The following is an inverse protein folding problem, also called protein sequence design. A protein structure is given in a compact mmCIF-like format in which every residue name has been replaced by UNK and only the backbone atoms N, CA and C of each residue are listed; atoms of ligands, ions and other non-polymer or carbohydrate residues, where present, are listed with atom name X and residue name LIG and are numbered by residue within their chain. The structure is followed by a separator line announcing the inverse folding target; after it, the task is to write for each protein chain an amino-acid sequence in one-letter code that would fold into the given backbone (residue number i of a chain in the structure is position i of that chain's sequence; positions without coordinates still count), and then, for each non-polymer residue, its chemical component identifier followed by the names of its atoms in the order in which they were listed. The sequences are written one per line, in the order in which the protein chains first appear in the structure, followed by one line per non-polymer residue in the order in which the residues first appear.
data_IF_970200955858
#
_entry.id   IF_970200955858
#
_cell.length_a   1.000
_cell.length_b   1.000
_cell.length_c   1.000
_cell.angle_alpha   90.00
_cell.angle_beta   90.00
_cell.angle_gamma   90.00
#
_symmetry.space_group_name_H-M   'P 1'
#
loop_
_entity.id
_entity.type
_entity.pdbx_description
1 polymer ?
#
# COMPACT_ATOMS: atom_id res chain seq x y z
N UNK A 1 -59.64 21.49 -11.92
CA UNK A 1 -57.72 21.18 -11.27
C UNK A 1 -57.23 20.85 -12.29
N UNK A 2 -56.04 21.01 -12.44
CA UNK A 2 -54.72 21.05 -13.61
C UNK A 2 -54.31 19.95 -13.41
N UNK A 3 -53.54 19.76 -14.82
CA UNK A 3 -52.64 20.09 -15.28
C UNK A 3 -51.05 19.25 -15.64
N UNK A 4 -50.88 18.66 -16.43
CA UNK A 4 -49.92 18.03 -16.83
C UNK A 4 -47.93 18.84 -16.50
N UNK A 5 -47.20 17.98 -16.53
CA UNK A 5 -45.82 17.95 -16.64
C UNK A 5 -44.48 17.13 -16.49
N UNK A 6 -44.36 16.54 -16.94
CA UNK A 6 -43.17 15.68 -16.82
C UNK A 6 -42.03 16.40 -17.23
N UNK A 7 -41.04 15.89 -15.97
CA UNK A 7 -39.79 15.75 -15.32
C UNK A 7 -38.87 15.10 -16.35
N UNK A 8 -38.02 15.34 -17.56
CA UNK A 8 -37.13 14.13 -18.26
C UNK A 8 -35.98 14.14 -17.30
N UNK A 9 -35.28 13.56 -17.01
CA UNK A 9 -34.02 13.34 -16.09
C UNK A 9 -33.46 12.40 -16.88
N UNK A 10 -32.29 13.65 -17.17
CA UNK A 10 -30.81 12.96 -17.84
C UNK A 10 -29.87 12.36 -17.13
N UNK A 11 -28.72 11.45 -17.19
CA UNK A 11 -27.89 11.17 -16.34
C UNK A 11 -26.63 12.17 -16.88
N UNK A 12 -26.96 12.86 -15.41
CA UNK A 12 -25.43 14.10 -15.78
C UNK A 12 -24.00 13.29 -15.67
N UNK A 13 -23.32 13.72 -17.23
CA UNK A 13 -22.13 13.41 -17.73
C UNK A 13 -20.76 13.53 -16.34
N UNK A 14 -20.85 14.46 -15.56
CA UNK A 14 -19.77 14.80 -15.04
C UNK A 14 -19.70 14.93 -13.47
N UNK A 15 -19.56 13.09 -13.06
CA UNK A 15 -19.50 12.36 -11.74
C UNK A 15 -18.72 11.37 -11.87
N UNK A 16 -17.17 11.44 -12.01
CA UNK A 16 -16.76 10.15 -12.09
C UNK A 16 -17.47 9.23 -11.07
N UNK A 17 -17.63 7.81 -11.45
CA UNK A 17 -18.06 6.89 -10.34
C UNK A 17 -17.01 6.38 -9.56
N UNK A 18 -16.53 6.93 -8.30
CA UNK A 18 -15.70 6.54 -7.19
C UNK A 18 -16.42 6.41 -6.30
N UNK A 19 -17.74 5.61 -5.96
CA UNK A 19 -18.45 5.46 -4.40
C UNK A 19 -17.10 4.26 -4.02
N UNK A 20 -16.47 4.56 -3.50
CA UNK A 20 -16.17 3.53 -1.98
C UNK A 20 -15.16 2.61 -1.98
N UNK A 21 -13.97 2.85 -2.32
CA UNK A 21 -12.57 2.23 -2.42
C UNK A 21 -11.87 2.94 -1.16
N UNK A 22 -10.76 2.41 -0.56
CA UNK A 22 -9.55 3.23 -0.28
C UNK A 22 -9.07 3.56 -0.84
N UNK A 23 -8.41 5.21 -1.02
CA UNK A 23 -7.22 5.37 -2.30
C UNK A 23 -6.51 4.50 -2.17
N UNK A 24 -6.38 3.89 -3.82
CA UNK A 24 -4.75 3.59 -3.58
C UNK A 24 -4.07 4.23 -4.25
N UNK A 25 -2.91 3.75 -4.18
CA UNK A 25 -1.61 5.20 -4.00
C UNK A 25 -1.22 4.99 -5.52
N UNK A 26 -1.30 5.48 -6.07
CA UNK A 26 -0.65 5.54 -7.34
C UNK A 26 0.92 6.83 -7.72
N UNK A 27 1.50 6.66 -8.33
CA UNK A 27 2.88 7.14 -8.38
C UNK A 27 2.61 8.28 -9.67
N UNK A 28 2.47 9.59 -8.91
CA UNK A 28 2.23 10.91 -9.79
C UNK A 28 3.40 10.61 -11.16
N UNK A 29 2.90 11.32 -12.77
CA UNK A 29 4.39 11.95 -13.38
C UNK A 29 4.83 12.98 -13.22
N UNK A 30 6.11 13.03 -13.32
CA UNK A 30 7.22 13.71 -12.96
C UNK A 30 7.46 13.84 -11.25
N UNK A 31 6.99 13.04 -10.51
CA UNK A 31 6.74 13.24 -9.36
C UNK A 31 8.25 13.57 -8.44
N UNK A 32 9.38 13.33 -9.38
CA UNK A 32 10.53 13.77 -8.46
C UNK A 32 10.55 15.15 -8.93
N UNK A 33 10.09 16.06 -9.45
CA UNK A 33 9.79 17.18 -9.53
C UNK A 33 8.74 18.02 -8.61
N UNK A 34 8.23 17.50 -8.08
CA UNK A 34 6.97 18.03 -7.41
C UNK A 34 7.49 18.40 -5.85
N UNK A 35 6.71 19.72 -5.68
CA UNK A 35 6.75 20.20 -4.33
C UNK A 35 6.92 19.16 -3.13
N UNK A 36 5.72 18.19 -2.85
CA UNK A 36 5.96 16.96 -1.70
C UNK A 36 7.61 16.37 -1.73
N UNK A 37 7.61 16.16 -3.27
CA UNK A 37 8.75 15.60 -3.09
C UNK A 37 10.16 16.09 -2.77
N UNK A 38 10.30 17.15 -3.25
CA UNK A 38 11.78 18.32 -3.27
C UNK A 38 11.74 18.60 -1.46
N UNK A 39 10.91 18.77 -1.09
CA UNK A 39 10.46 18.66 0.47
C UNK A 39 10.94 17.55 1.07
N UNK A 40 10.14 16.16 0.46
CA UNK A 40 10.70 14.72 1.38
C UNK A 40 12.29 14.67 1.05
N UNK A 41 13.24 15.25 0.39
CA UNK A 41 14.21 15.15 0.04
C UNK A 41 15.59 16.01 1.11
N UNK A 42 15.01 17.41 1.12
CA UNK A 42 15.44 18.37 1.40
C UNK A 42 15.34 18.81 3.09
N UNK A 43 13.97 18.36 3.95
CA UNK A 43 14.01 18.47 5.04
C UNK A 43 13.79 17.19 5.96
N UNK A 44 14.59 17.82 7.34
CA UNK A 44 14.54 16.22 8.30
C UNK A 44 13.32 15.83 8.67
N UNK A 45 13.40 15.04 8.55
CA UNK A 45 11.92 14.20 9.71
C UNK A 45 12.37 13.65 11.32
N UNK A 46 11.70 14.63 11.77
CA UNK A 46 12.08 13.78 13.68
C UNK A 46 10.73 13.54 14.10
N UNK A 47 9.95 12.56 13.37
CA UNK A 47 8.88 11.76 13.79
C UNK A 47 9.47 10.51 13.98
N UNK A 48 8.37 9.07 14.57
CA UNK A 48 8.59 7.89 14.87
C UNK A 48 7.36 6.97 14.52
N UNK A 49 8.01 5.96 15.02
CA UNK A 49 6.48 4.76 14.75
C UNK A 49 5.67 4.75 15.82
N UNK A 50 4.23 5.12 15.91
CA UNK A 50 3.24 4.78 16.57
C UNK A 50 2.68 3.58 16.97
N UNK A 51 2.34 2.88 15.55
CA UNK A 51 2.18 1.33 15.26
C UNK A 51 3.05 0.73 14.59
N UNK A 52 3.08 -0.87 13.84
CA UNK A 52 3.09 -1.14 13.18
C UNK A 52 2.35 -0.69 11.97
N UNK A 53 1.19 0.45 11.93
CA UNK A 53 0.29 0.90 10.77
C UNK A 53 0.50 2.10 10.78
N UNK A 54 1.25 3.19 11.81
CA UNK A 54 0.84 4.31 11.38
C UNK A 54 2.49 4.90 12.63
N UNK A 55 3.05 6.04 11.75
CA UNK A 55 4.05 7.21 12.39
C UNK A 55 3.27 8.56 11.93
N UNK A 56 4.79 9.17 13.37
CA UNK A 56 4.70 10.32 13.16
C UNK A 56 5.75 10.53 11.89
N UNK A 57 5.45 11.81 11.32
CA UNK A 57 5.85 12.89 10.54
C UNK A 57 6.29 14.18 11.16
N UNK A 58 7.39 14.19 11.33
CA UNK A 58 7.75 15.67 11.59
C UNK A 58 8.57 16.61 10.87
N UNK A 59 8.59 16.69 9.46
CA UNK A 59 9.37 17.75 8.66
C UNK A 59 9.59 18.93 9.24
N UNK A 60 10.98 19.47 8.95
CA UNK A 60 11.45 20.97 9.27
C UNK A 60 10.69 21.98 9.40
N UNK A 61 10.47 21.76 7.64
CA UNK A 61 9.60 23.04 7.32
C UNK A 61 7.78 23.16 7.47
N UNK A 62 7.45 21.81 8.61
CA UNK A 62 6.00 22.21 8.80
C UNK A 62 6.17 22.54 10.35
N UNK A 63 5.18 22.95 10.31
CA UNK A 63 4.41 23.36 11.80
C UNK A 63 4.10 22.97 12.73
N UNK A 64 3.80 21.62 12.51
CA UNK A 64 2.36 20.59 13.31
C UNK A 64 3.17 18.67 12.93
N UNK A 65 3.78 18.11 13.28
CA UNK A 65 3.61 16.63 13.15
C UNK A 65 2.31 16.24 12.55
N UNK A 66 2.43 15.43 11.35
CA UNK A 66 0.97 14.64 11.30
C UNK A 66 1.53 13.10 11.08
N UNK A 67 -0.10 12.82 11.98
CA UNK A 67 0.08 11.31 11.75
C UNK A 67 -0.11 10.54 10.29
N UNK A 68 0.32 9.54 10.00
CA UNK A 68 0.64 8.76 8.64
C UNK A 68 0.82 6.98 9.14
N UNK A 69 -0.44 6.60 8.52
CA UNK A 69 -0.76 5.56 8.06
C UNK A 69 0.34 5.34 6.60
N UNK A 70 1.25 4.60 6.86
CA UNK A 70 2.20 3.50 6.27
C UNK A 70 2.44 1.87 6.62
N UNK A 71 1.69 1.38 5.89
CA UNK A 71 2.08 0.03 6.17
C UNK A 71 1.66 -0.76 4.85
N UNK A 72 1.94 -2.15 4.60
CA UNK A 72 2.05 -3.16 3.94
C UNK A 72 0.59 -3.99 3.91
N UNK A 73 -0.54 -3.91 3.20
CA UNK A 73 -1.08 -4.62 2.98
C UNK A 73 -2.09 -5.81 1.90
N UNK A 74 -1.75 -7.00 1.76
CA UNK A 74 -2.11 -7.89 0.63
C UNK A 74 -0.40 -7.88 -0.12
N UNK A 75 -0.97 -6.57 -1.48
CA UNK A 75 0.12 -6.62 -2.52
C UNK A 75 0.50 -5.40 -2.34
N UNK A 76 -0.45 -4.08 -1.96
CA UNK A 76 -0.05 -2.85 -2.28
C UNK A 76 0.50 -2.11 -0.70
N UNK A 77 0.53 -0.93 -0.69
CA UNK A 77 0.73 -0.06 0.03
C UNK A 77 0.03 0.72 0.46
N UNK A 78 -0.63 0.45 1.86
CA UNK A 78 -1.62 1.53 2.72
C UNK A 78 -0.80 2.89 3.34
N UNK A 79 -1.06 4.17 2.35
CA UNK A 79 -0.20 5.11 2.82
C UNK A 79 -2.07 6.02 2.67
N UNK A 80 -2.12 6.83 4.14
CA UNK A 80 -2.90 7.95 4.55
C UNK A 80 -2.30 8.76 5.61
N UNK A 81 -2.65 10.38 5.03
CA UNK A 81 -2.33 10.83 5.99
C UNK A 81 -3.26 12.45 6.48
N UNK A 82 -3.22 12.40 8.04
CA UNK A 82 -3.82 13.46 8.14
C UNK A 82 -3.75 14.90 7.67
N UNK A 83 -3.25 14.93 6.58
CA UNK A 83 -2.64 16.31 6.23
C UNK A 83 -3.55 16.91 5.15
N UNK A 84 -4.36 17.95 4.71
CA UNK A 84 -5.14 18.03 3.73
C UNK A 84 -4.64 18.34 2.57
N UNK A 85 -3.28 17.83 2.28
CA UNK A 85 -1.98 18.28 1.04
C UNK A 85 -2.32 17.10 0.20
N UNK A 86 -3.05 15.56 -0.04
CA UNK A 86 -2.83 14.51 -0.35
C UNK A 86 -3.62 14.98 -1.58
N UNK A 87 -5.05 15.59 -1.36
CA UNK A 87 -6.18 16.01 -2.13
C UNK A 87 -5.87 17.01 -3.30
N UNK A 88 -4.34 17.35 -3.40
CA UNK A 88 -3.66 18.33 -4.39
C UNK A 88 -2.63 18.26 -5.24
N UNK A 89 -1.98 16.37 -4.94
CA UNK A 89 -1.03 15.91 -5.35
C UNK A 89 -0.92 14.39 -5.44
N UNK A 90 -2.27 14.11 -6.09
CA UNK A 90 -2.43 12.85 -6.87
C UNK A 90 -2.37 12.03 -5.34
N UNK A 91 -2.58 11.67 -4.43
CA UNK A 91 -2.52 11.18 -2.95
C UNK A 91 -1.10 11.10 -2.42
N UNK A 92 -0.23 12.29 -2.93
CA UNK A 92 0.94 12.10 -2.06
C UNK A 92 1.58 13.56 -1.39
N UNK A 93 1.34 13.43 -0.26
CA UNK A 93 1.86 14.99 0.22
C UNK A 93 3.02 14.91 0.98
N UNK A 94 4.00 15.36 1.09
CA UNK A 94 5.31 15.70 1.45
C UNK A 94 5.43 15.01 2.83
N UNK A 95 4.41 14.11 3.48
CA UNK A 95 4.54 13.58 4.90
C UNK A 95 4.88 11.88 4.41
N UNK A 96 4.19 11.92 3.25
CA UNK A 96 3.96 10.57 2.56
C UNK A 96 5.09 10.01 1.92
N UNK A 97 5.47 10.88 0.73
CA UNK A 97 6.77 11.35 0.19
C UNK A 97 7.91 11.33 0.77
N UNK A 98 8.17 11.46 2.63
CA UNK A 98 9.10 11.64 2.91
C UNK A 98 9.27 9.89 3.68
N UNK A 99 8.40 9.29 3.82
CA UNK A 99 8.56 7.77 4.55
C UNK A 99 8.59 7.25 3.40
N UNK A 100 8.23 7.27 2.20
CA UNK A 100 8.21 6.72 0.97
C UNK A 100 9.81 6.71 0.67
N UNK A 101 10.65 8.03 0.73
CA UNK A 101 11.81 8.29 0.47
C UNK A 101 13.04 7.61 1.51
N UNK A 102 12.74 7.81 3.04
CA UNK A 102 13.41 6.71 4.07
C UNK A 102 13.47 5.53 3.64
N UNK A 103 12.21 5.03 3.06
CA UNK A 103 12.11 3.42 3.03
C UNK A 103 12.97 3.28 2.22
N UNK A 104 12.88 3.59 1.02
CA UNK A 104 13.62 2.99 -0.38
C UNK A 104 14.80 3.52 0.14
N UNK A 105 15.19 4.08 1.25
CA UNK A 105 16.99 3.98 1.12
C UNK A 105 17.33 3.50 2.99
N UNK A 106 16.68 2.58 3.40
CA UNK A 106 16.83 1.41 4.29
C UNK A 106 16.60 2.08 5.52
N UNK A 107 16.35 3.67 5.52
CA UNK A 107 16.59 3.98 7.06
C UNK A 107 14.79 3.83 7.83
N UNK A 108 14.20 3.31 7.65
CA UNK A 108 12.98 2.99 8.57
C UNK A 108 12.23 1.31 7.70
N UNK A 109 11.79 0.38 8.60
CA UNK A 109 11.38 -1.00 8.56
C UNK A 109 9.96 -0.30 8.32
N UNK A 110 9.37 -1.60 7.43
CA UNK A 110 7.74 -0.95 7.33
C UNK A 110 7.08 -2.71 7.41
N UNK A 111 6.71 -2.50 8.20
CA UNK A 111 5.57 -3.87 8.84
C UNK A 111 4.57 -4.16 7.43
N UNK A 112 4.06 -5.94 7.43
CA UNK A 112 3.14 -6.03 6.46
C UNK A 112 1.73 -6.67 7.28
N UNK A 113 0.97 -5.90 7.38
CA UNK A 113 -0.46 -6.27 8.12
C UNK A 113 -1.31 -7.73 8.29
N UNK A 114 -0.62 -8.19 7.45
CA UNK A 114 -1.64 -9.39 7.09
C UNK A 114 -0.27 -10.85 7.68
N UNK A 115 0.73 -10.59 7.51
CA UNK A 115 1.89 -11.35 7.51
C UNK A 115 2.27 -11.41 8.62
N UNK A 116 2.81 -10.22 9.38
CA UNK A 116 3.22 -9.55 10.39
C UNK A 116 4.92 -9.38 9.76
N UNK A 117 5.58 -9.45 8.78
CA UNK A 117 6.62 -9.21 8.47
C UNK A 117 7.26 -7.73 8.27
N UNK A 118 8.69 -7.82 8.68
CA UNK A 118 8.70 -6.48 8.26
C UNK A 118 9.82 -6.20 6.96
N UNK A 119 9.68 -5.26 6.55
CA UNK A 119 10.38 -5.19 4.95
C UNK A 119 11.03 -3.72 5.27
N UNK A 120 12.82 -3.94 5.21
CA UNK A 120 13.58 -2.72 5.04
C UNK A 120 14.09 -2.04 4.13
N UNK A 121 13.06 -2.49 2.80
CA UNK A 121 12.97 -2.12 1.49
C UNK A 121 11.72 -2.44 0.91
N UNK A 122 11.15 -1.33 -0.33
CA UNK A 122 10.19 -2.46 -1.24
C UNK A 122 10.21 -3.34 -1.84
N UNK A 123 9.46 -4.39 -1.43
CA UNK A 123 9.53 -5.59 -2.08
C UNK A 123 9.14 -5.55 -3.03
N UNK A 124 9.97 -6.40 -4.00
CA UNK A 124 10.10 -6.19 -5.60
C UNK A 124 8.22 -6.80 -6.21
N UNK A 125 7.49 -7.40 -5.33
CA UNK A 125 5.99 -7.38 -6.02
C UNK A 125 5.60 -6.69 -5.29
N UNK A 126 5.68 -5.22 -5.03
CA UNK A 126 4.96 -4.50 -4.48
C UNK A 126 4.54 -3.71 -5.79
N UNK A 127 3.03 -3.60 -5.61
CA UNK A 127 1.96 -2.63 -6.59
C UNK A 127 1.25 -1.84 -5.75
N UNK A 128 1.13 -0.08 -5.74
CA UNK A 128 0.59 0.71 -5.24
C UNK A 128 -0.88 1.13 -5.47
N UNK A 129 -1.45 0.31 -6.85
CA UNK A 129 -2.76 0.43 -7.46
C UNK A 129 -3.50 -0.74 -7.13
N UNK A 130 -3.33 -1.40 -6.53
CA UNK A 130 -3.46 -3.03 -6.28
C UNK A 130 -4.54 -2.85 -4.95
N UNK A 131 -5.58 -3.54 -5.46
CA UNK A 131 -6.53 -3.48 -3.91
C UNK A 131 -6.15 -4.15 -2.71
N UNK A 132 -5.91 -3.37 -1.88
CA UNK A 132 -5.24 -3.90 -0.53
C UNK A 132 -6.70 -4.82 0.51
N UNK A 133 -7.32 -5.15 -0.30
CA UNK A 133 -8.81 -6.45 0.44
C UNK A 133 -8.53 -7.68 -0.29
N UNK A 134 -7.68 -7.67 -1.99
CA UNK A 134 -7.87 -8.64 -2.87
C UNK A 134 -6.98 -10.02 -2.33
N UNK A 135 -6.14 -9.82 -1.60
CA UNK A 135 -6.05 -11.07 -0.56
C UNK A 135 -6.64 -11.64 0.94
N UNK A 136 -7.61 -10.74 1.42
CA UNK A 136 -8.08 -11.13 2.56
C UNK A 136 -8.75 -12.95 3.00
N UNK A 137 -9.02 -13.29 2.05
CA UNK A 137 -8.70 -14.47 2.27
C UNK A 137 -8.07 -15.80 2.30
N UNK A 138 -7.08 -15.24 1.80
CA UNK A 138 -5.14 -16.19 2.44
C UNK A 138 -5.44 -15.85 3.92
N UNK A 139 -4.53 -17.11 4.71
CA UNK A 139 -4.15 -17.02 5.76
C UNK A 139 -2.46 -16.52 5.82
N UNK A 140 -2.59 -15.92 6.63
CA UNK A 140 -1.10 -14.98 6.78
C UNK A 140 0.10 -15.74 6.23
N UNK A 141 0.13 -17.13 7.00
CA UNK A 141 1.40 -18.75 5.99
C UNK A 141 0.97 -18.79 4.60
N UNK A 142 0.03 -18.05 4.03
CA UNK A 142 -0.39 -18.86 2.44
C UNK A 142 0.03 -17.65 1.81
N UNK A 143 -0.11 -16.13 2.42
CA UNK A 143 -0.06 -15.17 2.01
C UNK A 143 1.51 -14.73 1.95
N UNK A 144 2.58 -14.62 3.27
CA UNK A 144 3.58 -14.90 3.22
C UNK A 144 4.52 -15.84 2.39
N UNK A 145 4.09 -16.91 1.78
CA UNK A 145 4.63 -17.97 1.31
C UNK A 145 4.66 -17.54 -0.16
N UNK A 146 3.05 -16.81 -0.50
CA UNK A 146 2.80 -16.40 -2.02
C UNK A 146 3.63 -15.72 -2.27
N UNK A 147 3.67 -14.53 -1.64
CA UNK A 147 4.30 -13.07 -1.74
C UNK A 147 5.95 -13.22 -1.93
N UNK A 148 6.67 -13.98 -1.49
CA UNK A 148 7.79 -14.45 -1.29
C UNK A 148 8.45 -14.86 -2.47
N UNK A 149 7.91 -16.16 -2.46
CA UNK A 149 7.85 -17.47 -3.70
C UNK A 149 7.17 -17.48 -5.17
N UNK A 150 5.74 -17.03 -4.99
CA UNK A 150 4.89 -17.07 -6.45
C UNK A 150 5.46 -15.14 -7.27
N UNK A 151 5.08 -14.37 -6.37
CA UNK A 151 5.56 -12.98 -6.74
C UNK A 151 6.86 -12.68 -6.28
N UNK A 152 7.60 -12.89 -5.72
CA UNK A 152 9.17 -12.47 -5.44
C UNK A 152 9.78 -13.54 -6.02
N UNK A 153 11.27 -13.30 -5.31
CA UNK A 153 12.64 -14.07 -6.75
C UNK A 153 12.70 -15.19 -5.54
N UNK A 154 12.93 -15.41 -4.41
CA UNK A 154 12.84 -16.64 -2.96
C UNK A 154 12.44 -17.79 -3.78
N UNK A 155 13.54 -18.64 -4.31
CA UNK A 155 12.78 -20.42 -3.88
C UNK A 155 12.12 -21.18 -2.74
N UNK A 156 11.22 -21.95 -2.95
CA UNK A 156 10.27 -22.82 -1.98
C UNK A 156 11.71 -23.14 -0.53
N UNK A 157 12.40 -23.94 -1.23
CA UNK A 157 13.49 -24.39 -0.25
C UNK A 157 14.52 -23.62 0.73
N UNK A 158 14.67 -22.35 -0.41
CA UNK A 158 15.34 -20.95 0.38
C UNK A 158 14.56 -20.48 1.54
N UNK A 159 12.85 -20.25 0.97
CA UNK A 159 12.00 -19.71 2.39
C UNK A 159 11.41 -20.66 2.99
N UNK A 160 11.93 -21.98 2.74
CA UNK A 160 11.77 -23.11 3.71
C UNK A 160 12.58 -23.19 4.84
N UNK A 161 14.05 -22.73 4.42
CA UNK A 161 15.31 -22.72 5.22
C UNK A 161 15.07 -21.44 6.37
N UNK A 162 14.39 -20.33 5.78
CA UNK A 162 14.58 -18.64 6.44
C UNK A 162 13.52 -18.82 7.14
N UNK A 163 12.45 -19.63 7.28
CA UNK A 163 11.46 -19.55 7.74
C UNK A 163 11.25 -20.44 8.58
N UNK A 164 12.22 -21.40 8.78
CA UNK A 164 12.06 -22.72 9.54
C UNK A 164 10.54 -23.82 9.78
N UNK A 165 10.33 -23.77 8.12
CA UNK A 165 9.66 -24.40 7.59
C UNK A 165 10.07 -25.73 6.85
N UNK A 166 9.21 -26.44 6.90
CA UNK A 166 9.72 -27.78 5.48
C UNK A 166 8.92 -27.35 4.36
N UNK A 167 9.72 -27.82 3.81
CA UNK A 167 9.75 -27.16 2.08
C UNK A 167 8.58 -28.05 1.45
N UNK A 168 7.71 -29.39 2.05
CA UNK A 168 6.92 -29.84 2.03
C UNK A 168 5.51 -28.25 2.54
N UNK A 169 6.03 -28.33 3.69
CA UNK A 169 4.85 -27.14 4.18
C UNK A 169 4.83 -26.06 3.59
N UNK A 170 6.07 -25.31 2.75
CA UNK A 170 5.80 -24.21 2.13
C UNK A 170 5.03 -24.81 0.73
N UNK A 171 4.94 -25.39 -0.14
CA UNK A 171 4.66 -25.92 -1.23
C UNK A 171 3.21 -26.23 -0.92
N UNK A 172 2.66 -26.78 0.02
CA UNK A 172 1.22 -27.15 0.57
C UNK A 172 0.69 -25.89 0.56
N UNK A 173 0.96 -24.68 1.30
CA UNK A 173 0.76 -23.12 1.28
C UNK A 173 0.92 -22.93 0.00
N UNK A 174 1.66 -22.61 -0.90
CA UNK A 174 1.46 -22.34 -1.93
C UNK A 174 0.74 -22.59 -2.89
N UNK A 175 0.28 -23.81 -3.28
CA UNK A 175 -0.91 -25.07 -3.67
C UNK A 175 -2.07 -24.30 -3.29
N UNK A 176 -2.30 -24.15 -1.74
CA UNK A 176 -3.64 -23.65 -1.29
C UNK A 176 -3.68 -21.99 -2.13
N UNK A 177 -3.02 -21.32 -1.29
CA UNK A 177 -2.68 -19.87 -2.16
C UNK A 177 -3.72 -19.78 -3.59
N UNK A 178 -2.87 -20.44 -4.57
CA UNK A 178 -3.23 -20.44 -5.97
C UNK A 178 -4.50 -21.04 -5.92
N UNK A 179 -5.01 -21.91 -5.58
CA UNK A 179 -6.30 -22.46 -5.64
C UNK A 179 -7.12 -21.49 -5.25
N UNK A 180 -6.98 -20.65 -4.01
CA UNK A 180 -8.00 -19.51 -3.48
C UNK A 180 -8.11 -18.62 -4.51
N UNK A 181 -6.86 -18.35 -5.09
CA UNK A 181 -6.92 -17.34 -5.88
C UNK A 181 -7.34 -17.30 -7.26
N UNK A 182 -7.97 -18.53 -7.33
CA UNK A 182 -8.73 -18.86 -8.57
C UNK A 182 -7.77 -19.66 -9.58
N UNK A 183 -6.41 -20.20 -9.51
CA UNK A 183 -5.90 -21.35 -10.04
C UNK A 183 -5.91 -21.08 -11.71
N UNK A 184 -4.62 -20.09 -11.95
CA UNK A 184 -4.21 -20.55 -13.22
C UNK A 184 -3.69 -21.91 -13.16
N UNK A 185 -4.11 -22.98 -13.73
CA UNK A 185 -3.49 -23.70 -14.32
C UNK A 185 -3.17 -23.29 -15.53
N UNK A 186 -1.35 -23.89 -15.00
CA UNK A 186 -0.36 -23.88 -15.47
C UNK A 186 -0.33 -24.36 -17.15
#
# INVERSE_FOLDING_TARGET
MSIESGSNWQPSDDLPDRLGGPPTLSMPDDWTKSTPWRRAQEEADEGGPITDAERMVYLSGSDHPHRVTFALKGRTLLADCDCKAHRFNDGWCSHVASLWWQWTRGRIDVSHLDTGREYPEPPAWLRLDDDPTAYDHLTPAELDAYLTCDLGEMGNREYADLSDRSAGTIGNLLRRARDSLGGVDR
#
